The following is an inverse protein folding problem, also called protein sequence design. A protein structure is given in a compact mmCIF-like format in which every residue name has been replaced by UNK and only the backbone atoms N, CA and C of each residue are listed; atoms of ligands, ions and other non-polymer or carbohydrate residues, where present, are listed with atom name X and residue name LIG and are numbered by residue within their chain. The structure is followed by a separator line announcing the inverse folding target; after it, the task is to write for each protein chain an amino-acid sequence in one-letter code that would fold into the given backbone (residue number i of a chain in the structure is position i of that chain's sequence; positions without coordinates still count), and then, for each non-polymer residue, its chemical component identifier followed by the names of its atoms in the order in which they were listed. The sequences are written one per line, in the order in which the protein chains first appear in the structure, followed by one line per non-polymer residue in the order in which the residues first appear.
data_IF_858993154621
#
_entry.id   IF_858993154621
#
_cell.length_a   1.000
_cell.length_b   1.000
_cell.length_c   1.000
_cell.angle_alpha   90.00
_cell.angle_beta   90.00
_cell.angle_gamma   90.00
#
_symmetry.space_group_name_H-M   'P 1'
#
loop_
_entity.id
_entity.type
_entity.pdbx_description
1 polymer ?
#
# COMPACT_ATOMS: atom_id res chain seq x y z
N UNK A 1 53.88 -61.00 2.39
CA UNK A 1 54.62 -60.91 1.59
C UNK A 1 55.48 -59.37 1.04
N UNK A 2 56.47 -59.00 0.80
CA UNK A 2 56.99 -58.83 0.27
C UNK A 2 57.54 -57.61 -0.83
N UNK A 3 57.91 -56.54 -0.26
CA UNK A 3 59.34 -56.43 -0.84
C UNK A 3 59.33 -55.28 -2.20
N UNK A 4 59.69 -54.10 -2.46
CA UNK A 4 61.46 -53.80 -2.62
C UNK A 4 61.55 -52.40 -2.25
N UNK A 5 62.01 -51.44 -1.53
CA UNK A 5 63.15 -50.92 -1.64
C UNK A 5 64.16 -50.73 -2.73
N UNK A 6 65.03 -49.17 -3.01
CA UNK A 6 65.61 -48.97 -3.20
C UNK A 6 66.13 -47.13 -3.88
N UNK A 7 66.27 -46.66 -3.33
CA UNK A 7 68.12 -45.92 -3.01
C UNK A 7 68.44 -45.32 -3.97
N UNK A 8 68.71 -44.08 -4.21
CA UNK A 8 70.13 -43.59 -4.56
C UNK A 8 70.29 -42.03 -4.62
N UNK A 9 71.13 -42.05 -3.90
CA UNK A 9 71.53 -40.70 -3.18
C UNK A 9 72.89 -40.31 -4.66
N UNK A 10 72.84 -38.66 -4.40
CA UNK A 10 74.24 -37.58 -4.52
C UNK A 10 74.16 -37.56 -5.93
N UNK A 11 74.42 -35.79 -5.80
CA UNK A 11 75.36 -35.07 -6.07
C UNK A 11 75.67 -33.79 -5.46
N UNK A 12 76.26 -32.96 -4.58
CA UNK A 12 76.22 -31.24 -5.04
C UNK A 12 77.33 -30.65 -5.96
N UNK A 13 77.04 -29.53 -6.42
CA UNK A 13 77.86 -28.76 -6.86
C UNK A 13 77.30 -27.37 -6.60
N UNK A 14 78.39 -26.73 -5.45
CA UNK A 14 78.76 -25.26 -5.35
C UNK A 14 78.43 -24.04 -6.63
N UNK A 15 77.95 -23.20 -6.81
CA UNK A 15 77.87 -22.00 -7.39
C UNK A 15 77.79 -20.85 -6.68
N UNK A 16 78.61 -20.05 -5.74
CA UNK A 16 78.67 -19.15 -5.23
C UNK A 16 78.12 -17.84 -6.46
N UNK A 17 76.67 -17.28 -6.12
CA UNK A 17 76.60 -15.91 -7.37
C UNK A 17 75.80 -15.00 -6.22
N UNK A 18 76.43 -13.84 -5.71
CA UNK A 18 76.13 -12.90 -5.24
C UNK A 18 74.49 -12.13 -4.71
N UNK A 19 74.60 -11.99 -3.61
CA UNK A 19 73.24 -10.83 -3.46
C UNK A 19 73.70 -9.44 -4.19
N UNK A 20 71.69 -9.33 -4.70
CA UNK A 20 71.94 -7.79 -4.83
C UNK A 20 70.01 -7.78 -4.22
N UNK A 21 70.31 -7.23 -2.93
CA UNK A 21 68.85 -7.14 -1.88
C UNK A 21 68.09 -5.98 -3.26
N UNK A 22 67.21 -6.23 -4.04
CA UNK A 22 65.88 -5.42 -4.32
C UNK A 22 64.90 -5.57 -2.98
N UNK A 23 65.01 -4.52 -2.37
CA UNK A 23 63.81 -4.30 -1.67
C UNK A 23 62.31 -4.26 -2.92
N UNK A 24 61.31 -5.08 -2.90
CA UNK A 24 60.41 -4.92 -3.20
C UNK A 24 59.32 -4.83 -1.99
N UNK A 25 58.96 -2.87 -1.85
CA UNK A 25 57.84 -2.32 -1.16
C UNK A 25 56.88 -3.18 -1.49
N UNK A 26 56.31 -3.93 -0.82
CA UNK A 26 54.96 -4.10 -0.82
C UNK A 26 53.85 -3.21 -0.17
N UNK A 27 53.46 -2.13 -1.07
CA UNK A 27 52.35 -1.46 -0.83
C UNK A 27 51.38 -2.35 -0.77
N UNK A 28 51.02 -2.54 0.34
CA UNK A 28 49.62 -3.33 1.16
C UNK A 28 48.29 -1.74 0.06
N UNK A 29 47.98 -2.09 -0.73
CA UNK A 29 46.56 -1.05 -1.18
C UNK A 29 45.62 -1.28 -0.33
N UNK A 30 45.25 -0.89 0.69
CA UNK A 30 44.18 -1.33 1.76
C UNK A 30 42.91 -1.18 -0.16
N UNK A 31 42.26 -1.49 -0.62
CA UNK A 31 41.39 -1.89 -1.10
C UNK A 31 40.54 -1.42 0.09
N UNK A 32 40.17 -0.63 -0.13
CA UNK A 32 38.47 -0.55 0.41
C UNK A 32 37.67 -1.06 -0.42
N UNK A 33 37.23 -2.16 0.51
CA UNK A 33 35.91 -3.20 0.03
C UNK A 33 35.10 -2.22 -0.05
N UNK A 34 34.50 -1.26 -1.15
CA UNK A 34 33.35 -0.93 -1.21
C UNK A 34 32.38 -1.84 -0.78
N UNK A 35 31.56 -1.62 0.51
CA UNK A 35 30.33 -2.48 0.82
C UNK A 35 29.58 -2.16 0.05
N UNK A 36 29.13 -3.30 -1.25
CA UNK A 36 28.28 -3.42 -1.75
C UNK A 36 27.32 -4.04 -1.34
N UNK A 37 26.38 -3.13 -0.70
CA UNK A 37 24.92 -3.42 0.13
C UNK A 37 24.40 -4.25 -1.07
N UNK A 38 23.65 -5.19 -0.29
CA UNK A 38 23.26 -6.16 -0.74
C UNK A 38 22.55 -5.95 -2.00
N UNK A 39 22.55 -6.14 -3.31
CA UNK A 39 22.03 -5.82 -4.59
C UNK A 39 20.54 -5.72 -4.69
N UNK A 40 19.98 -6.79 -3.60
CA UNK A 40 18.70 -6.46 -3.71
C UNK A 40 17.86 -6.51 -2.90
N UNK A 41 16.15 -6.23 -2.86
CA UNK A 41 15.58 -5.90 -1.73
C UNK A 41 14.49 -6.31 -2.64
N UNK A 42 12.92 -6.95 -1.24
CA UNK A 42 11.83 -6.99 -1.85
C UNK A 42 10.91 -6.26 -1.11
N UNK A 43 10.07 -5.58 -2.16
CA UNK A 43 9.14 -4.89 -1.50
C UNK A 43 7.79 -5.15 -1.98
N UNK A 44 6.97 -5.47 -1.08
CA UNK A 44 4.94 -5.74 -1.16
C UNK A 44 4.53 -4.94 -1.27
N UNK A 45 3.71 -4.66 -2.23
CA UNK A 45 2.35 -4.06 -2.71
C UNK A 45 1.41 -4.62 -3.17
N UNK A 46 0.04 -4.30 -3.58
CA UNK A 46 -1.18 -4.11 -4.12
C UNK A 46 -1.19 -4.81 -5.52
N UNK A 47 -0.27 -4.70 -6.41
CA UNK A 47 -0.73 -5.34 -7.71
C UNK A 47 -1.33 -4.12 -8.63
N UNK A 48 -1.25 -4.42 -10.26
CA UNK A 48 -1.76 -3.52 -10.87
C UNK A 48 -1.57 -1.71 -10.87
N UNK A 49 -2.36 -1.17 -11.35
CA UNK A 49 -2.01 0.10 -11.67
C UNK A 49 -1.10 0.76 -10.37
N UNK A 50 -1.11 0.21 -9.15
CA UNK A 50 -0.84 0.91 -7.92
C UNK A 50 0.58 0.27 -7.63
N UNK A 51 1.10 -0.90 -7.70
CA UNK A 51 2.42 -1.40 -8.20
C UNK A 51 2.93 -0.36 -9.18
N UNK A 52 2.36 -0.31 -10.39
CA UNK A 52 2.74 0.73 -11.26
C UNK A 52 3.23 2.02 -11.43
N UNK A 53 2.25 2.78 -10.33
CA UNK A 53 2.48 4.43 -9.67
C UNK A 53 3.83 3.82 -9.16
N UNK A 54 4.00 3.08 -8.34
CA UNK A 54 5.12 2.79 -7.27
C UNK A 54 6.55 2.94 -7.94
N UNK A 55 6.69 1.63 -8.88
CA UNK A 55 7.34 1.51 -9.82
C UNK A 55 8.15 2.05 -10.65
N UNK A 56 7.39 3.90 -10.91
CA UNK A 56 7.11 4.90 -11.47
C UNK A 56 7.92 6.14 -11.01
N UNK A 57 7.07 6.33 -9.74
CA UNK A 57 7.87 7.17 -8.75
C UNK A 57 8.81 6.92 -7.55
N UNK A 58 8.97 5.53 -7.99
CA UNK A 58 9.87 5.35 -6.29
C UNK A 58 11.02 4.11 -6.88
N UNK A 59 10.20 2.90 -7.09
CA UNK A 59 11.32 1.52 -7.62
C UNK A 59 12.68 2.13 -8.45
N UNK A 60 11.98 2.45 -9.76
CA UNK A 60 13.43 2.85 -10.59
C UNK A 60 14.19 3.91 -10.11
N UNK A 61 13.67 5.13 -10.06
CA UNK A 61 14.39 6.04 -9.45
C UNK A 61 15.32 5.52 -8.22
N UNK A 62 15.28 4.82 -7.18
CA UNK A 62 15.81 4.79 -6.43
C UNK A 62 17.02 3.58 -6.91
N UNK A 63 16.18 2.45 -7.71
CA UNK A 63 16.97 1.36 -8.24
C UNK A 63 18.55 2.22 -9.21
N UNK A 64 17.87 3.41 -9.69
CA UNK A 64 18.66 3.97 -10.69
C UNK A 64 20.13 4.60 -10.25
N UNK A 65 19.77 5.33 -8.89
CA UNK A 65 20.28 6.24 -8.40
C UNK A 65 21.39 5.48 -7.10
N UNK A 66 20.89 3.98 -6.37
CA UNK A 66 21.42 3.52 -5.39
C UNK A 66 22.49 1.82 -6.14
N UNK A 67 21.95 1.51 -7.65
CA UNK A 67 22.17 0.49 -7.63
C UNK A 67 21.14 -0.85 -7.14
N UNK A 68 20.60 -0.83 -6.51
CA UNK A 68 19.57 -1.78 -5.68
C UNK A 68 19.05 -2.19 -6.45
N UNK A 69 18.72 -3.83 -7.15
CA UNK A 69 17.42 -4.29 -7.69
C UNK A 69 16.42 -4.59 -6.52
N UNK A 70 15.29 -4.19 -6.82
CA UNK A 70 13.90 -3.95 -6.35
C UNK A 70 13.29 -5.22 -6.93
N UNK A 71 12.93 -6.17 -6.02
CA UNK A 71 11.70 -7.24 -6.43
C UNK A 71 10.58 -6.94 -5.91
N UNK A 72 9.90 -6.72 -6.88
CA UNK A 72 8.19 -6.39 -6.38
C UNK A 72 7.39 -7.39 -5.95
N UNK A 73 6.68 -8.02 -5.11
CA UNK A 73 5.74 -8.37 -4.42
C UNK A 73 4.59 -8.44 -4.30
N UNK A 74 3.21 -8.56 -5.56
CA UNK A 74 2.05 -8.12 -5.28
C UNK A 74 1.05 -8.78 -4.29
N UNK A 75 1.61 -9.15 -3.29
CA UNK A 75 0.83 -9.88 -2.43
C UNK A 75 0.50 -9.40 -0.79
N UNK A 76 0.15 -7.90 -0.85
CA UNK A 76 0.28 -7.41 0.07
C UNK A 76 -1.45 -7.66 0.83
N UNK A 77 -2.59 -8.12 0.12
CA UNK A 77 -3.30 -8.71 0.60
C UNK A 77 -3.38 -10.23 1.84
N UNK A 78 -2.36 -10.43 1.40
CA UNK A 78 -1.85 -11.67 2.33
C UNK A 78 -0.65 -11.24 3.54
N UNK A 79 -0.42 -9.69 3.58
CA UNK A 79 0.76 -9.62 4.23
C UNK A 79 0.88 -10.18 5.51
N UNK A 80 -0.41 -9.45 6.66
CA UNK A 80 -0.64 -9.54 7.86
C UNK A 80 0.08 -11.53 7.75
N UNK A 81 -0.67 -12.08 7.53
CA UNK A 81 -0.49 -14.02 7.71
C UNK A 81 0.58 -14.26 7.29
N UNK A 82 1.49 -13.75 6.35
CA UNK A 82 2.48 -14.11 5.59
C UNK A 82 3.50 -13.60 6.40
N UNK A 83 3.43 -12.34 7.13
CA UNK A 83 4.40 -12.11 8.11
C UNK A 83 4.78 -12.64 9.18
N UNK A 84 3.45 -12.88 10.05
CA UNK A 84 3.27 -14.06 11.18
C UNK A 84 4.07 -15.60 10.90
N UNK A 85 4.01 -15.56 9.51
CA UNK A 85 4.50 -17.06 9.20
C UNK A 85 6.00 -17.01 9.26
N UNK A 86 6.44 -16.00 8.42
CA UNK A 86 7.89 -15.86 8.25
C UNK A 86 8.49 -15.66 9.64
N UNK A 87 7.86 -14.67 10.33
CA UNK A 87 8.58 -14.37 11.97
C UNK A 87 8.62 -15.73 12.83
N UNK A 88 7.53 -16.77 13.15
CA UNK A 88 7.40 -18.15 13.08
C UNK A 88 7.98 -19.32 12.59
N UNK A 89 8.81 -18.48 11.22
CA UNK A 89 9.66 -19.49 10.75
C UNK A 89 11.12 -18.89 11.14
N UNK A 90 11.46 -17.87 11.64
CA UNK A 90 12.85 -16.98 11.73
C UNK A 90 13.48 -16.48 10.45
N UNK A 91 12.26 -16.37 9.48
CA UNK A 91 13.26 -16.32 8.00
C UNK A 91 12.55 -15.12 7.60
N UNK A 92 12.61 -13.61 7.59
CA UNK A 92 12.15 -12.69 6.67
C UNK A 92 12.48 -12.78 5.51
N UNK A 93 12.03 -12.96 4.54
CA UNK A 93 11.74 -12.43 3.11
C UNK A 93 11.81 -11.01 2.71
N UNK A 94 10.82 -10.06 3.05
CA UNK A 94 10.46 -9.19 2.87
C UNK A 94 10.97 -7.97 3.70
N UNK A 95 11.32 -7.10 2.63
CA UNK A 95 12.29 -5.54 3.56
C UNK A 95 11.62 -4.65 3.64
N UNK A 96 10.37 -4.60 2.75
CA UNK A 96 9.71 -3.04 3.20
C UNK A 96 8.04 -3.72 2.55
N UNK A 97 7.14 -3.37 3.28
CA UNK A 97 5.79 -4.11 2.98
C UNK A 97 4.83 -3.07 3.15
N UNK A 98 3.95 -2.84 2.00
CA UNK A 98 2.88 -1.92 1.82
C UNK A 98 1.60 -2.77 2.23
N UNK A 99 1.00 -1.58 3.00
CA UNK A 99 -0.10 -2.34 3.81
C UNK A 99 -1.08 -0.99 4.60
N UNK A 100 -2.70 -1.44 4.53
CA UNK A 100 -3.34 -0.40 4.90
C UNK A 100 -3.15 -0.11 6.52
N UNK A 101 -3.43 0.98 6.98
CA UNK A 101 -3.06 1.51 8.09
C UNK A 101 -3.70 0.80 9.42
N UNK A 102 -5.24 0.21 9.54
CA UNK A 102 -5.02 -0.71 10.56
C UNK A 102 -4.64 -2.49 10.54
N UNK A 103 -4.09 -2.80 9.53
CA UNK A 103 -3.31 -4.02 9.73
C UNK A 103 -1.51 -3.62 9.81
N UNK A 104 -1.19 -2.16 9.47
CA UNK A 104 0.02 -1.70 10.47
C UNK A 104 -0.21 -2.09 11.78
N UNK A 105 -1.33 -1.15 12.11
CA UNK A 105 -1.28 -1.18 13.94
C UNK A 105 -1.21 -2.22 14.62
N UNK A 106 -2.12 -3.87 14.28
CA UNK A 106 -1.89 -4.72 14.47
C UNK A 106 -1.09 -5.35 14.49
N UNK A 107 0.08 -5.05 13.53
CA UNK A 107 1.45 -5.63 13.28
C UNK A 107 2.73 -5.09 14.00
N UNK A 108 2.13 -4.14 14.13
CA UNK A 108 2.69 -3.10 15.23
C UNK A 108 2.98 -3.34 16.61
N UNK A 109 1.20 -3.65 16.67
CA UNK A 109 1.43 -4.19 18.27
C UNK A 109 1.50 -5.58 18.55
N UNK A 110 2.51 -6.64 17.61
CA UNK A 110 2.64 -8.02 17.70
C UNK A 110 3.82 -7.86 17.73
N UNK A 111 4.41 -6.20 17.34
CA UNK A 111 5.70 -6.56 17.78
C UNK A 111 6.67 -7.22 16.35
N UNK A 112 5.95 -6.99 15.15
CA UNK A 112 6.06 -7.54 13.69
C UNK A 112 6.26 -6.74 12.82
N UNK A 113 6.28 -5.13 13.51
CA UNK A 113 6.73 -3.90 12.65
C UNK A 113 8.28 -3.19 13.36
N UNK A 114 9.08 -2.16 12.42
CA UNK A 114 9.35 -1.41 13.38
C UNK A 114 9.60 -0.43 13.68
N UNK A 115 9.32 0.59 14.90
CA UNK A 115 9.14 1.74 15.13
C UNK A 115 10.17 2.62 14.49
N UNK A 116 9.10 3.50 14.39
CA UNK A 116 9.89 4.69 12.75
C UNK A 116 10.07 5.85 13.61
N UNK A 117 10.68 6.73 14.35
CA UNK A 117 10.90 8.37 14.02
C UNK A 117 11.08 9.07 13.33
N UNK A 118 10.11 9.47 12.61
CA UNK A 118 9.95 10.00 11.39
C UNK A 118 10.47 11.65 11.67
N UNK A 119 11.08 11.70 13.00
CA UNK A 119 12.18 13.30 12.58
C UNK A 119 13.46 13.15 12.49
N UNK A 120 13.79 11.93 12.92
CA UNK A 120 15.06 10.86 12.95
C UNK A 120 15.19 10.45 12.19
N UNK A 121 14.33 9.30 11.28
CA UNK A 121 14.80 8.68 10.49
C UNK A 121 14.40 8.82 9.19
N UNK A 122 12.96 10.02 9.10
CA UNK A 122 12.85 10.79 7.41
C UNK A 122 13.24 12.27 7.45
N UNK A 123 13.06 12.41 6.07
CA UNK A 123 13.51 13.63 5.38
C UNK A 123 12.17 14.45 6.30
N UNK A 124 13.02 15.81 6.37
CA UNK A 124 12.38 16.75 6.79
C UNK A 124 11.59 17.62 5.21
N UNK A 125 10.75 18.30 5.19
CA UNK A 125 10.04 18.76 4.45
C UNK A 125 10.63 19.74 3.93
N UNK A 126 11.01 20.51 2.26
CA UNK A 126 11.96 21.36 1.72
C UNK A 126 11.92 22.48 2.25
N UNK A 127 11.09 22.68 3.32
CA UNK A 127 10.97 24.42 3.82
C UNK A 127 11.90 24.25 5.14
N UNK A 128 11.97 22.81 5.77
CA UNK A 128 12.30 22.59 7.11
C UNK A 128 11.13 22.12 8.19
N UNK A 129 10.24 21.82 7.78
CA UNK A 129 9.21 21.24 8.86
C UNK A 129 9.54 20.14 9.10
N UNK A 130 9.14 19.50 10.16
CA UNK A 130 9.66 18.23 10.22
C UNK A 130 8.85 17.44 9.74
N UNK A 131 9.19 15.89 9.52
CA UNK A 131 8.55 14.85 8.96
C UNK A 131 7.48 14.74 9.91
N UNK A 132 7.16 14.60 11.02
CA UNK A 132 6.00 14.38 12.12
C UNK A 132 5.13 15.72 11.90
N UNK A 133 5.81 16.73 11.53
CA UNK A 133 4.33 18.29 11.25
C UNK A 133 3.88 17.80 9.96
N UNK A 134 4.85 17.30 8.97
CA UNK A 134 4.30 17.58 7.54
C UNK A 134 3.10 16.30 7.07
N UNK A 135 3.79 15.10 7.67
CA UNK A 135 2.73 13.83 7.94
C UNK A 135 1.14 14.26 8.54
N UNK A 136 1.18 15.17 9.63
CA UNK A 136 0.44 15.26 11.09
C UNK A 136 -0.43 14.19 11.62
N UNK A 137 -1.43 13.92 10.96
CA UNK A 137 -2.60 13.08 11.84
C UNK A 137 -2.50 12.30 10.81
N UNK A 138 -1.63 11.75 9.61
CA UNK A 138 -1.15 10.72 8.75
C UNK A 138 -0.77 9.59 9.45
N UNK A 139 0.19 9.88 10.62
CA UNK A 139 1.00 9.44 11.24
C UNK A 139 0.19 8.50 12.58
N UNK A 140 -0.50 7.65 12.03
CA UNK A 140 -1.54 6.88 13.01
C UNK A 140 -0.52 5.70 14.03
N UNK A 141 0.39 5.16 13.18
CA UNK A 141 1.09 4.78 14.57
C UNK A 141 2.30 4.70 14.19
N UNK A 142 2.98 4.08 15.49
CA UNK A 142 4.59 4.76 15.24
C UNK A 142 5.39 3.69 14.44
N UNK A 143 5.12 2.31 14.21
CA UNK A 143 5.34 1.57 12.98
C UNK A 143 4.84 1.59 11.48
N UNK A 144 4.31 2.64 11.35
CA UNK A 144 3.23 2.88 9.83
C UNK A 144 3.89 4.28 9.35
N UNK A 145 4.52 4.20 8.74
CA UNK A 145 4.81 5.40 7.01
C UNK A 145 3.80 5.87 6.15
N UNK A 146 3.07 6.24 6.32
CA UNK A 146 1.98 6.61 4.82
C UNK A 146 2.31 7.54 4.05
N UNK A 147 2.20 6.56 2.68
CA UNK A 147 2.24 7.08 1.67
C UNK A 147 1.33 7.62 1.09
N UNK A 148 -0.01 7.29 0.81
CA UNK A 148 -1.50 7.35 0.03
C UNK A 148 -2.19 7.81 1.18
N UNK A 149 -3.41 8.64 0.06
CA UNK A 149 -4.57 8.48 0.90
C UNK A 149 -5.30 8.06 -0.27
N UNK A 150 -6.01 7.47 -0.25
CA UNK A 150 -6.74 6.63 -0.97
C UNK A 150 -8.49 6.95 -0.77
N UNK A 151 -9.68 6.64 -1.25
CA UNK A 151 -11.01 6.33 -1.07
C UNK A 151 -11.39 5.10 -1.53
N UNK A 152 -12.30 4.50 -0.55
CA UNK A 152 -13.85 3.61 -1.45
C UNK A 152 -14.60 4.53 -1.69
N UNK A 153 -15.26 3.94 -3.16
CA UNK A 153 -16.51 4.74 -3.33
C UNK A 153 -17.16 4.17 -4.32
N UNK A 154 -18.35 4.55 -4.67
CA UNK A 154 -18.72 3.90 -6.10
C UNK A 154 -18.46 4.40 -7.64
N UNK A 155 -18.16 3.63 -8.47
CA UNK A 155 -18.74 4.17 -9.44
C UNK A 155 -19.76 4.01 -10.16
N UNK A 156 -20.47 4.45 -11.30
CA UNK A 156 -21.61 4.28 -11.95
C UNK A 156 -21.33 4.43 -13.38
N UNK A 157 -22.48 3.54 -14.26
CA UNK A 157 -22.55 3.82 -15.58
C UNK A 157 -23.27 4.81 -15.99
N UNK A 158 -22.60 5.85 -16.45
CA UNK A 158 -23.47 7.39 -17.39
C UNK A 158 -24.76 6.97 -18.20
N UNK A 159 -24.63 5.92 -19.13
CA UNK A 159 -25.26 5.11 -19.88
C UNK A 159 -26.78 4.54 -19.69
N UNK A 160 -26.29 3.78 -17.86
CA UNK A 160 -27.22 3.01 -17.70
C UNK A 160 -28.27 3.16 -16.72
N UNK A 161 -27.46 4.55 -15.64
CA UNK A 161 -28.96 5.21 -14.65
C UNK A 161 -29.61 6.35 -15.08
N UNK A 162 -29.53 6.61 -16.12
CA UNK A 162 -31.16 7.73 -16.82
C UNK A 162 -30.65 8.81 -16.70
N UNK A 163 -31.62 9.53 -16.83
CA UNK A 163 -31.27 10.95 -17.05
C UNK A 163 -31.20 11.95 -15.84
N UNK A 164 -31.24 11.33 -14.54
CA UNK A 164 -30.56 11.94 -12.99
C UNK A 164 -29.76 10.99 -12.71
N UNK A 165 -28.28 11.35 -12.66
CA UNK A 165 -27.44 10.75 -11.78
C UNK A 165 -27.33 10.62 -10.86
N UNK A 166 -26.83 9.56 -9.94
CA UNK A 166 -26.66 9.35 -8.59
C UNK A 166 -25.64 10.07 -8.21
N UNK A 167 -25.82 10.93 -6.84
CA UNK A 167 -24.98 12.39 -6.25
C UNK A 167 -24.53 11.31 -4.65
N UNK A 168 -24.51 10.48 -3.90
CA UNK A 168 -24.73 10.07 -2.96
C UNK A 168 -24.18 8.67 -3.62
N UNK A 169 -23.22 7.63 -2.61
CA UNK A 169 -23.41 6.85 -1.38
C UNK A 169 -24.55 6.07 -1.85
N UNK A 170 -25.76 6.85 -0.87
CA UNK A 170 -26.99 6.21 -0.49
C UNK A 170 -27.86 5.61 -1.71
N UNK A 171 -27.57 6.87 -2.89
CA UNK A 171 -28.26 5.94 -4.12
C UNK A 171 -28.49 4.84 -4.53
N UNK A 172 -27.29 3.97 -4.05
CA UNK A 172 -27.02 2.45 -4.73
C UNK A 172 -27.84 1.93 -3.79
N UNK A 173 -28.44 2.15 -2.32
CA UNK A 173 -29.96 1.35 -1.48
C UNK A 173 -31.25 1.81 -2.43
N UNK A 174 -31.03 2.73 -3.29
CA UNK A 174 -32.17 3.14 -4.45
C UNK A 174 -32.52 2.54 -5.19
N UNK A 175 -32.96 1.08 -5.59
CA UNK A 175 -33.25 0.20 -6.59
C UNK A 175 -34.81 0.24 -6.95
N UNK A 176 -35.50 1.30 -6.79
CA UNK A 176 -36.31 2.14 -7.25
C UNK A 176 -36.11 2.60 -8.28
N UNK A 177 -35.44 3.69 -7.90
CA UNK A 177 -35.02 4.82 -8.77
C UNK A 177 -33.55 4.51 -9.57
N UNK A 178 -32.76 3.55 -9.58
CA UNK A 178 -31.70 2.81 -10.22
C UNK A 178 -32.07 1.00 -10.32
N UNK A 179 -32.87 0.71 -11.35
CA UNK A 179 -32.85 -0.38 -11.21
C UNK A 179 -31.80 -1.35 -12.03
N UNK A 180 -30.97 -2.58 -11.21
CA UNK A 180 -30.12 -2.74 -12.07
C UNK A 180 -28.80 -3.44 -10.90
N UNK A 181 -27.99 -4.53 -11.22
CA UNK A 181 -27.32 -5.04 -10.40
C UNK A 181 -26.16 -3.94 -9.62
N UNK A 182 -25.62 -4.39 -8.54
CA UNK A 182 -24.51 -3.46 -8.12
C UNK A 182 -23.93 -4.67 -7.56
N UNK A 183 -21.98 -3.76 -7.54
CA UNK A 183 -21.31 -4.63 -6.73
C UNK A 183 -20.70 -3.96 -5.52
N UNK A 184 -20.85 -4.74 -4.30
CA UNK A 184 -19.88 -4.57 -3.19
C UNK A 184 -19.02 -5.48 -3.06
N UNK A 185 -18.22 -4.90 -2.08
CA UNK A 185 -17.08 -5.62 -1.42
C UNK A 185 -17.85 -6.76 -0.35
N UNK A 186 -17.10 -8.37 -0.38
CA UNK A 186 -17.62 -9.55 0.34
C UNK A 186 -17.45 -9.33 2.12
N UNK A 187 -17.13 -7.93 2.47
CA UNK A 187 -16.26 -7.39 3.63
C UNK A 187 -17.31 -6.43 4.06
N UNK A 188 -17.00 -6.49 5.54
CA UNK A 188 -18.02 -5.67 6.39
C UNK A 188 -17.75 -4.15 5.76
N UNK A 189 -16.03 -3.66 5.95
CA UNK A 189 -15.54 -2.75 6.26
C UNK A 189 -15.61 -1.95 4.91
N UNK A 190 -16.50 -0.54 4.97
CA UNK A 190 -16.93 0.45 3.93
C UNK A 190 -18.09 -0.17 3.67
N UNK A 191 -18.36 -1.52 3.49
CA UNK A 191 -20.13 -2.05 3.57
C UNK A 191 -21.17 -1.85 4.89
N UNK A 192 -20.42 -1.94 5.99
CA UNK A 192 -21.36 -1.56 6.93
C UNK A 192 -21.72 -0.13 7.90
N UNK A 193 -20.60 0.52 7.25
CA UNK A 193 -20.68 1.93 7.24
C UNK A 193 -21.63 2.58 6.48
N UNK A 194 -21.30 2.62 5.14
CA UNK A 194 -22.24 2.76 4.02
C UNK A 194 -23.93 2.26 3.98
N UNK A 195 -24.05 0.83 5.24
CA UNK A 195 -25.76 0.57 5.54
C UNK A 195 -25.95 1.79 6.70
N UNK A 196 -25.26 2.21 7.57
CA UNK A 196 -25.53 2.76 8.30
C UNK A 196 -25.79 4.56 8.05
N UNK A 197 -24.78 4.81 7.65
CA UNK A 197 -25.15 5.90 6.65
C UNK A 197 -26.31 6.05 6.30
N UNK A 198 -26.49 5.17 5.43
CA UNK A 198 -27.90 5.16 4.56
C UNK A 198 -28.88 4.72 5.41
N UNK A 199 -28.75 4.40 6.32
CA UNK A 199 -29.96 4.06 7.67
C UNK A 199 -30.06 5.69 8.37
N UNK A 200 -29.24 6.64 8.18
CA UNK A 200 -29.55 7.65 8.71
C UNK A 200 -28.39 7.72 10.08
N UNK A 201 -27.92 7.20 10.17
CA UNK A 201 -26.98 7.28 11.10
C UNK A 201 -25.80 8.65 11.09
N UNK A 202 -25.64 9.41 11.99
CA UNK A 202 -24.68 10.50 11.40
C UNK A 202 -23.31 9.79 11.65
N UNK A 203 -22.35 10.05 10.45
CA UNK A 203 -21.26 10.24 10.47
C UNK A 203 -20.37 10.22 11.39
N UNK A 204 -20.75 10.90 12.56
CA UNK A 204 -19.69 11.01 13.71
C UNK A 204 -20.01 9.41 14.40
N UNK A 205 -21.24 8.90 14.18
CA UNK A 205 -21.90 8.20 15.37
C UNK A 205 -21.76 6.64 14.42
N UNK A 206 -21.59 6.42 13.54
CA UNK A 206 -21.18 4.83 13.00
C UNK A 206 -20.81 4.35 13.39
N UNK A 207 -19.06 4.49 13.94
CA UNK A 207 -18.66 3.27 14.95
C UNK A 207 -19.21 3.04 15.88
N UNK A 208 -19.45 4.13 16.88
CA UNK A 208 -20.29 3.81 18.27
C UNK A 208 -21.28 3.34 18.04
N UNK A 209 -22.11 3.33 16.97
CA UNK A 209 -23.10 2.27 16.65
C UNK A 209 -22.81 1.01 16.30
N UNK A 210 -21.62 0.82 15.78
CA UNK A 210 -20.97 -0.34 14.96
C UNK A 210 -20.53 -1.60 16.40
N UNK A 211 -19.93 -0.61 17.43
CA UNK A 211 -19.47 -1.27 18.48
C UNK A 211 -20.24 -2.03 19.18
N UNK A 212 -21.71 -1.88 19.00
CA UNK A 212 -23.11 -2.47 19.52
C UNK A 212 -23.51 -3.72 18.40
N UNK A 213 -24.01 -4.85 19.10
CA UNK A 213 -24.87 -5.89 18.57
C UNK A 213 -26.17 -5.31 18.05
N UNK A 214 -26.88 -4.60 17.90
CA UNK A 214 -28.01 -3.96 17.71
C UNK A 214 -27.60 -2.95 16.66
N UNK A 215 -25.90 -2.26 16.24
CA UNK A 215 -25.93 -1.65 14.83
C UNK A 215 -25.54 -2.21 14.15
N UNK A 216 -24.93 -3.25 14.58
CA UNK A 216 -24.35 -4.49 13.76
C UNK A 216 -25.62 -4.75 12.71
N UNK A 217 -26.71 -5.42 13.57
CA UNK A 217 -27.65 -5.78 13.02
C UNK A 217 -28.51 -4.81 11.83
N UNK A 218 -28.36 -3.57 12.28
CA UNK A 218 -29.18 -2.51 11.74
C UNK A 218 -28.63 -2.67 10.40
N UNK A 219 -26.88 -2.42 10.32
CA UNK A 219 -26.24 -2.52 9.04
C UNK A 219 -26.65 -3.71 8.56
N UNK A 220 -26.65 -4.88 9.17
CA UNK A 220 -27.09 -6.04 7.90
C UNK A 220 -28.57 -5.78 7.60
N UNK A 221 -29.25 -5.59 8.06
CA UNK A 221 -31.10 -5.40 7.70
C UNK A 221 -30.74 -4.11 6.67
N UNK A 222 -30.36 -3.50 6.77
CA UNK A 222 -30.24 -2.43 5.90
C UNK A 222 -29.29 -2.74 4.47
N UNK A 223 -28.47 -3.81 5.08
CA UNK A 223 -27.94 -4.09 3.67
C UNK A 223 -29.53 -5.59 2.64
N UNK A 224 -29.85 -6.02 3.84
CA UNK A 224 -30.85 -6.98 3.36
C UNK A 224 -31.68 -6.46 2.40
N UNK A 225 -32.06 -4.84 2.30
CA UNK A 225 -32.59 -4.20 1.60
C UNK A 225 -32.33 -4.40 -0.15
N UNK A 226 -30.92 -5.08 -0.33
CA UNK A 226 -30.22 -4.83 -1.36
C UNK A 226 -29.89 -6.19 -2.28
N UNK A 227 -29.35 -7.14 -0.87
CA UNK A 227 -28.80 -8.35 -0.97
C UNK A 227 -28.72 -9.46 -2.20
N UNK A 228 -29.65 -9.41 -2.84
CA UNK A 228 -30.69 -10.07 -3.79
C UNK A 228 -29.92 -9.32 -5.37
N UNK A 229 -29.31 -7.82 -5.51
CA UNK A 229 -29.23 -7.17 -6.42
C UNK A 229 -27.78 -6.90 -6.27
N UNK A 230 -27.16 -7.58 -5.59
CA UNK A 230 -25.88 -7.51 -5.43
C UNK A 230 -24.49 -8.81 -5.52
N UNK A 231 -23.55 -8.38 -6.58
CA UNK A 231 -22.80 -8.92 -6.60
C UNK A 231 -21.73 -9.21 -5.79
N UNK A 232 -21.38 -9.66 -5.10
CA UNK A 232 -20.58 -10.07 -3.67
C UNK A 232 -18.91 -10.21 -4.74
N UNK A 233 -17.82 -9.15 -4.11
CA UNK A 233 -16.46 -9.08 -4.87
C UNK A 233 -15.80 -9.15 -3.58
N UNK A 234 -14.95 -9.83 -4.21
CA UNK A 234 -12.99 -10.13 -3.06
C UNK A 234 -12.18 -9.50 -3.60
N UNK A 235 -12.04 -8.94 -4.69
CA UNK A 235 -11.16 -8.03 -5.18
C UNK A 235 -11.47 -6.78 -5.90
N UNK A 236 -10.16 -5.18 -5.35
CA UNK A 236 -10.77 -4.46 -6.08
C UNK A 236 -10.79 -4.14 -7.82
N UNK A 237 -10.57 -5.27 -8.10
CA UNK A 237 -10.28 -5.06 -9.82
C UNK A 237 -11.60 -6.06 -10.14
N UNK A 238 -12.37 -6.64 -9.05
CA UNK A 238 -13.31 -7.07 -10.34
C UNK A 238 -14.73 -6.14 -10.47
N UNK A 239 -14.48 -4.70 -9.57
CA UNK A 239 -15.73 -4.09 -10.08
C UNK A 239 -15.37 -3.09 -11.39
N UNK A 240 -14.46 -2.59 -11.77
CA UNK A 240 -14.54 -2.24 -13.06
C UNK A 240 -14.70 -2.82 -14.01
N UNK A 241 -14.14 -4.20 -14.23
CA UNK A 241 -14.30 -4.72 -15.12
C UNK A 241 -15.94 -5.23 -15.49
N UNK A 242 -16.48 -5.47 -13.90
CA UNK A 242 -18.35 -5.48 -13.73
C UNK A 242 -18.93 -4.09 -14.43
N UNK A 243 -18.42 -2.91 -14.22
CA UNK A 243 -18.79 -1.71 -14.93
C UNK A 243 -18.50 -1.55 -16.54
N UNK A 244 -17.20 -2.13 -16.84
CA UNK A 244 -16.69 -2.04 -17.93
C UNK A 244 -17.79 -2.79 -19.18
N UNK A 245 -18.12 -4.14 -18.45
CA UNK A 245 -18.89 -4.79 -19.15
C UNK A 245 -20.62 -4.65 -18.93
N UNK A 246 -20.93 -3.49 -17.91
CA UNK A 246 -22.06 -3.25 -18.02
C UNK A 246 -23.27 -4.52 -17.02
N UNK A 247 -22.41 -4.91 -16.48
CA UNK A 247 -22.84 -6.17 -15.76
C UNK A 247 -23.60 -5.72 -14.10
N UNK A 248 -23.09 -4.16 -13.78
CA UNK A 248 -23.15 -3.90 -12.64
C UNK A 248 -23.64 -2.14 -13.60
N UNK A 249 -24.68 -1.63 -12.69
CA UNK A 249 -24.79 0.17 -13.25
C UNK A 249 -24.33 0.74 -11.93
N UNK A 250 -23.95 -0.02 -10.87
CA UNK A 250 -22.83 1.03 -9.89
C UNK A 250 -22.26 0.17 -9.15
N UNK A 251 -20.97 0.34 -8.61
CA UNK A 251 -19.91 -0.75 -7.65
C UNK A 251 -19.21 0.07 -7.07
N UNK A 252 -18.94 -0.34 -6.08
CA UNK A 252 -17.79 -0.20 -4.73
C UNK A 252 -16.55 -0.75 -5.29
N UNK A 253 -15.58 -0.38 -5.48
CA UNK A 253 -13.82 -0.12 -5.92
C UNK A 253 -13.59 1.05 -5.08
N UNK A 254 -11.71 1.30 -5.41
CA UNK A 254 -11.23 2.31 -5.15
C UNK A 254 -11.04 3.71 -5.95
N UNK A 255 -10.92 4.63 -5.39
CA UNK A 255 -10.97 5.87 -6.33
C UNK A 255 -10.48 6.16 -7.78
N UNK A 256 -8.59 5.29 -7.16
CA UNK A 256 -7.73 5.27 -8.15
C UNK A 256 -7.74 4.27 -10.07
N UNK A 257 -8.76 2.85 -9.10
CA UNK A 257 -9.30 2.15 -10.03
C UNK A 257 -10.65 2.66 -10.90
N UNK A 258 -11.31 3.14 -10.26
CA UNK A 258 -12.22 4.26 -11.21
C UNK A 258 -11.41 5.39 -12.16
N UNK A 259 -10.85 6.16 -11.73
CA UNK A 259 -10.09 7.23 -12.49
C UNK A 259 -9.65 6.00 -13.73
N UNK A 260 -8.84 5.09 -13.68
CA UNK A 260 -8.03 4.04 -14.60
C UNK A 260 -9.48 4.10 -15.82
N UNK A 261 -10.50 3.46 -15.14
CA UNK A 261 -11.62 3.10 -16.12
C UNK A 261 -12.15 4.14 -16.49
N UNK A 262 -12.23 5.17 -15.60
CA UNK A 262 -12.97 6.89 -16.50
C UNK A 262 -11.76 7.52 -17.32
N UNK A 263 -10.38 7.55 -17.35
CA UNK A 263 -9.87 8.49 -17.70
C UNK A 263 -8.89 7.73 -18.85
N UNK A 264 -8.19 6.35 -18.46
CA UNK A 264 -7.00 5.86 -19.21
C UNK A 264 -7.73 4.88 -20.26
N UNK A 265 -9.31 4.55 -19.79
CA UNK A 265 -9.59 2.71 -20.68
C UNK A 265 -11.10 4.06 -21.27
N UNK A 266 -11.15 5.10 -20.79
CA UNK A 266 -12.38 6.07 -21.78
C UNK A 266 -14.06 5.53 -21.50
N UNK A 267 -14.26 4.86 -20.14
CA UNK A 267 -15.81 3.73 -20.04
C UNK A 267 -16.90 4.84 -19.76
N UNK A 268 -17.87 4.54 -19.78
CA UNK A 268 -19.00 5.52 -19.87
C UNK A 268 -19.27 5.83 -18.55
N UNK A 269 -18.19 5.88 -17.32
CA UNK A 269 -18.51 5.53 -15.84
C UNK A 269 -18.16 7.17 -15.18
N UNK A 270 -18.94 7.32 -14.17
CA UNK A 270 -18.44 8.50 -13.43
C UNK A 270 -18.61 7.78 -11.98
N UNK A 271 -17.74 8.52 -11.02
CA UNK A 271 -17.36 8.51 -9.51
C UNK A 271 -18.52 9.33 -8.50
N UNK A 272 -18.96 8.44 -7.58
CA UNK A 272 -19.34 9.13 -6.62
C UNK A 272 -18.44 9.83 -5.78
N UNK A 273 -18.90 11.02 -5.14
CA UNK A 273 -17.72 11.41 -4.46
C UNK A 273 -18.40 11.17 -2.68
N UNK A 274 -19.50 11.76 -2.60
CA UNK A 274 -20.37 12.01 -1.42
C UNK A 274 -20.84 10.56 -0.67
N UNK A 275 -19.87 10.26 0.53
CA UNK A 275 -19.88 9.15 1.21
C UNK A 275 -19.01 8.61 0.82
N UNK A 276 -18.00 8.82 -0.05
CA UNK A 276 -16.42 8.40 0.00
C UNK A 276 -15.93 8.12 1.62
N UNK A 277 -15.21 6.59 1.69
CA UNK A 277 -14.61 6.14 2.58
C UNK A 277 -13.25 6.70 2.84
N UNK A 278 -12.83 7.41 2.96
CA UNK A 278 -10.95 7.50 3.54
C UNK A 278 -10.23 6.79 3.99
N UNK A 279 -8.78 5.93 3.90
CA UNK A 279 -8.41 5.24 4.45
C UNK A 279 -6.39 5.66 3.85
N UNK A 280 -6.02 5.16 4.42
CA UNK A 280 -4.26 5.68 4.77
C UNK A 280 -4.07 4.23 4.18
N UNK A 281 -2.73 4.33 3.23
CA UNK A 281 -1.99 2.93 2.56
C UNK A 281 -0.71 3.82 3.07
N UNK A 282 0.31 2.41 3.15
CA UNK A 282 2.09 2.92 3.30
C UNK A 282 2.78 1.80 3.69
N UNK A 283 4.03 2.09 4.52
CA UNK A 283 4.71 1.15 4.50
C UNK A 283 4.85 0.63 6.15
N UNK A 284 5.66 -0.36 6.18
CA UNK A 284 5.97 -1.05 7.72
C UNK A 284 7.54 -1.69 7.25
N UNK A 285 8.25 -1.63 7.88
CA UNK A 285 9.55 -2.33 7.96
C UNK A 285 8.95 -4.03 8.87
N UNK A 286 9.22 -4.87 8.65
CA UNK A 286 9.64 -6.36 9.38
C UNK A 286 10.47 -6.28 10.49
N UNK A 287 10.32 -6.53 11.70
CA UNK A 287 11.15 -6.73 12.54
C UNK A 287 12.31 -8.33 12.35
N UNK A 288 12.98 -8.46 12.53
CA UNK A 288 13.72 -9.81 12.37
C UNK A 288 14.92 -9.76 11.05
N UNK A 289 14.74 -8.44 10.52
CA UNK A 289 16.10 -8.58 9.43
C UNK A 289 17.57 -7.93 10.11
N UNK A 290 18.68 -8.65 9.04
CA UNK A 290 19.30 -8.04 9.63
C UNK A 290 19.81 -6.39 9.89
N UNK A 291 21.03 -6.08 10.13
CA UNK A 291 20.89 -4.87 10.69
C UNK A 291 21.05 -4.39 9.47
N UNK A 292 21.94 -4.70 8.10
CA UNK A 292 21.83 -3.53 6.96
C UNK A 292 20.99 -4.20 5.82
N UNK A 293 19.86 -4.89 6.41
CA UNK A 293 18.36 -5.22 5.18
C UNK A 293 17.62 -3.82 5.85
N UNK A 294 17.69 -3.73 7.26
CA UNK A 294 17.12 -2.51 8.31
C UNK A 294 17.35 -1.12 7.16
N UNK A 295 18.45 -0.99 7.26
CA UNK A 295 19.07 0.62 6.82
C UNK A 295 19.08 0.93 5.85
N UNK A 296 18.76 -0.43 4.60
CA UNK A 296 18.80 0.15 3.43
C UNK A 296 16.74 -0.21 2.93
N UNK A 297 15.81 -0.90 4.09
CA UNK A 297 14.62 -0.08 4.38
C UNK A 297 14.57 0.98 4.40
N UNK A 298 15.03 1.29 5.64
CA UNK A 298 14.95 2.98 6.24
C UNK A 298 15.15 3.70 4.68
N UNK A 299 16.45 3.56 4.30
CA UNK A 299 16.73 4.25 3.17
C UNK A 299 15.33 4.41 2.32
N UNK A 300 15.34 3.40 1.83
CA UNK A 300 14.15 3.29 0.81
C UNK A 300 13.25 4.39 0.95
N UNK A 301 12.74 4.07 2.51
CA UNK A 301 11.53 4.62 2.88
C UNK A 301 11.67 6.45 2.77
N UNK A 302 13.16 6.66 3.64
CA UNK A 302 13.28 7.88 3.20
C UNK A 302 13.18 8.66 1.93
N UNK A 303 13.70 8.08 0.98
CA UNK A 303 13.65 8.24 -0.41
C UNK A 303 12.58 8.63 -0.87
N UNK A 304 11.64 7.57 -0.57
CA UNK A 304 10.42 7.13 -0.79
C UNK A 304 9.07 8.08 -0.45
N UNK A 305 9.15 8.32 0.63
CA UNK A 305 8.52 9.18 1.22
C UNK A 305 9.03 10.96 1.17
N UNK A 306 9.79 11.21 0.14
CA UNK A 306 10.43 12.69 0.21
C UNK A 306 9.14 13.55 -0.52
N UNK A 307 8.63 14.67 -0.14
CA UNK A 307 8.06 15.30 -0.60
C UNK A 307 7.67 15.71 -2.37
N UNK A 308 9.09 15.42 -2.95
CA UNK A 308 8.61 15.21 -4.73
C UNK A 308 8.22 13.97 -4.68
N UNK A 309 8.88 13.01 -3.93
CA UNK A 309 8.25 11.37 -4.44
C UNK A 309 7.08 10.75 -4.60
N UNK A 310 6.46 11.52 -3.09
CA UNK A 310 5.32 11.31 -2.89
C UNK A 310 4.04 11.89 -4.00
N UNK A 311 4.48 13.31 -4.29
CA UNK A 311 4.04 14.52 -5.60
C UNK A 311 3.68 13.35 -6.60
N UNK A 312 5.37 12.21 -7.10
CA UNK A 312 5.30 11.94 -8.25
C UNK A 312 4.31 10.89 -8.93
N UNK A 313 4.44 10.02 -7.14
CA UNK A 313 3.29 8.76 -7.37
C UNK A 313 2.01 8.88 -8.13
N UNK A 314 1.32 10.29 -7.42
CA UNK A 314 0.29 11.29 -7.50
C UNK A 314 -0.01 11.58 -9.05
N UNK A 315 1.05 11.91 -9.94
CA UNK A 315 1.31 11.80 -11.28
C UNK A 315 0.66 10.27 -12.10
N UNK A 316 0.58 9.15 -11.57
CA UNK A 316 0.27 7.77 -12.13
C UNK A 316 -1.24 7.33 -11.68
N UNK A 317 -1.46 7.94 -10.46
CA UNK A 317 -2.89 7.70 -9.85
C UNK A 317 -3.59 8.01 -9.34
N UNK A 318 -4.71 8.42 -9.03
CA UNK A 318 -5.38 9.24 -8.06
C UNK A 318 -5.44 9.16 -6.80
N UNK A 319 -4.20 9.08 -6.30
CA UNK A 319 -4.22 8.94 -4.77
C UNK A 319 -3.73 10.47 -4.18
N UNK A 320 -3.88 10.78 -3.24
CA UNK A 320 -3.66 11.86 -2.84
C UNK A 320 -2.11 11.28 -1.72
N UNK A 321 -1.32 12.16 -1.71
CA UNK A 321 0.11 12.29 -1.25
C UNK A 321 0.03 12.46 0.63
N UNK A 322 0.43 11.74 1.03
CA UNK A 322 0.24 11.56 2.34
C UNK A 322 0.87 12.76 3.31
N UNK A 323 2.02 13.43 2.27
CA UNK A 323 2.67 15.02 2.91
C UNK A 323 1.85 16.05 2.33
N UNK A 324 1.55 17.10 3.46
CA UNK A 324 1.22 18.38 3.36
C UNK A 324 1.99 19.12 2.29
N UNK A 325 2.96 18.81 2.61
CA UNK A 325 4.40 19.69 1.47
C UNK A 325 4.06 18.83 0.39
N UNK A 326 3.55 17.81 0.14
CA UNK A 326 3.86 17.20 -1.78
C UNK A 326 2.08 17.55 -2.33
N UNK A 327 1.37 17.94 -1.30
CA UNK A 327 -0.36 18.42 -2.14
C UNK A 327 -0.58 19.27 -3.38
N UNK A 328 0.53 20.26 -3.22
CA UNK A 328 0.62 21.56 -4.14
C UNK A 328 1.73 20.96 -5.25
N UNK A 329 2.54 20.42 -4.74
CA UNK A 329 3.30 19.73 -6.22
C UNK A 329 2.79 18.26 -7.19
N UNK A 330 1.55 18.66 -6.80
CA UNK A 330 0.71 17.18 -7.75
C UNK A 330 0.36 17.70 -8.99
N UNK A 331 1.01 17.27 -9.98
CA UNK A 331 0.85 18.03 -11.13
C UNK A 331 -0.07 17.46 -11.86
N UNK A 332 -0.12 16.65 -13.92
CA UNK A 332 -0.14 16.49 -14.64
C UNK A 332 -0.48 14.93 -14.03
N UNK A 333 -1.32 14.11 -14.83
CA UNK A 333 -1.19 12.49 -15.35
C UNK A 333 -0.34 12.50 -16.29
N UNK A 334 0.98 11.47 -15.72
CA UNK A 334 2.08 11.08 -17.15
C UNK A 334 2.48 11.09 -18.34
N UNK A 335 1.23 10.22 -18.86
CA UNK A 335 0.77 9.76 -19.82
C UNK A 335 -0.31 10.51 -20.52
N UNK A 336 -1.14 11.11 -19.74
CA UNK A 336 -2.45 11.25 -20.22
C UNK A 336 -2.32 12.98 -20.56
N UNK A 337 -1.55 13.65 -19.63
CA UNK A 337 -1.51 15.10 -19.46
C UNK A 337 -2.33 16.03 -18.54
N UNK A 338 -3.57 15.16 -18.24
CA UNK A 338 -4.58 15.44 -17.34
C UNK A 338 -4.00 16.52 -16.37
N UNK A 339 -4.90 17.26 -15.51
CA UNK A 339 -4.69 17.55 -13.91
C UNK A 339 -5.35 17.13 -13.10
N UNK A 340 -4.72 16.17 -12.55
CA UNK A 340 -4.45 15.40 -10.86
C UNK A 340 -5.16 16.03 -9.88
N UNK A 341 -5.28 17.15 -9.94
CA UNK A 341 -5.71 17.61 -8.28
C UNK A 341 -7.28 17.60 -7.94
N UNK A 342 -7.94 17.77 -8.93
CA UNK A 342 -9.64 17.30 -8.90
C UNK A 342 -9.93 15.57 -9.19
N UNK A 343 -8.76 15.09 -9.01
CA UNK A 343 -9.42 13.61 -9.09
C UNK A 343 -8.97 13.30 -7.72
N UNK A 344 -8.20 13.56 -6.92
CA UNK A 344 -7.65 13.43 -5.64
C UNK A 344 -8.86 13.34 -4.38
N UNK A 345 -8.61 12.21 -3.63
CA UNK A 345 -10.01 11.96 -2.35
C UNK A 345 -10.10 13.08 -1.86
N UNK A 346 -8.12 13.66 -1.11
CA UNK A 346 -8.09 14.63 -0.68
C UNK A 346 -7.88 16.10 -0.83
N UNK A 347 -8.38 16.28 -2.50
CA UNK A 347 -9.11 17.67 -3.14
C UNK A 347 -10.22 18.18 -2.25
N UNK A 348 -10.20 19.68 -1.70
CA UNK A 348 -11.18 20.23 -1.03
C UNK A 348 -12.94 20.03 -1.62
N UNK A 349 -12.88 19.97 -2.43
CA UNK A 349 -14.12 19.84 -2.90
C UNK A 349 -14.99 18.36 -2.30
N UNK A 350 -14.17 17.06 -2.55
CA UNK A 350 -14.32 15.61 -2.37
C UNK A 350 -14.27 15.12 -1.09
N UNK A 351 -13.11 16.13 -0.29
CA UNK A 351 -12.97 15.92 1.08
C UNK A 351 -13.90 15.87 2.02
N UNK A 352 -14.46 17.60 1.43
CA UNK A 352 -15.90 18.03 2.63
C UNK A 352 -16.94 16.74 2.62
N UNK A 353 -16.98 16.08 1.58
CA UNK A 353 -17.94 14.89 1.68
C UNK A 353 -17.65 13.58 1.70
N UNK A 354 -16.25 13.27 2.70
CA UNK A 354 -15.64 12.36 3.11
C UNK A 354 -16.00 11.27 4.53
N UNK A 355 -15.96 10.46 4.44
CA UNK A 355 -15.90 9.26 5.93
C UNK A 355 -14.93 9.18 5.89
N UNK A 356 -14.16 9.61 7.21
CA UNK A 356 -13.11 9.23 7.58
C UNK A 356 -12.74 7.72 8.24
N UNK A 357 -12.32 7.00 7.79
CA UNK A 357 -11.98 5.36 8.97
C UNK A 357 -11.66 5.42 9.88
N UNK A 358 -12.06 5.11 11.27
CA UNK A 358 -11.56 4.58 12.39
C UNK A 358 -10.57 3.03 12.20
N UNK A 359 -9.41 3.47 12.52
CA UNK A 359 -8.47 2.68 12.27
C UNK A 359 -8.36 1.97 13.85
N UNK A 360 -9.11 2.47 14.75
CA UNK A 360 -8.64 1.58 15.78
C UNK A 360 -9.52 0.65 16.27
N UNK A 361 -10.93 1.19 15.80
CA UNK A 361 -12.27 0.57 15.46
C UNK A 361 -12.08 -0.45 14.56
N UNK A 362 -11.26 -0.41 13.40
CA UNK A 362 -11.38 -2.00 12.66
C UNK A 362 -9.98 -2.74 13.02
N UNK A 363 -8.81 -2.20 13.70
CA UNK A 363 -7.97 -2.77 14.14
C UNK A 363 -8.34 -3.79 15.49
N UNK A 364 -9.54 -3.37 16.68
CA UNK A 364 -10.06 -4.14 17.36
C UNK A 364 -11.65 -4.80 17.10
N UNK A 365 -11.98 -4.48 16.15
CA UNK A 365 -13.53 -5.53 15.72
C UNK A 365 -13.42 -5.74 14.41
N UNK A 366 -12.59 -5.93 13.56
CA UNK A 366 -12.22 -6.85 12.16
C UNK A 366 -12.82 -8.17 12.17
N UNK A 367 -11.92 -9.16 12.85
CA UNK A 367 -12.59 -10.55 13.14
C UNK A 367 -13.53 -10.99 13.43
N UNK A 368 -14.32 -10.09 14.56
CA UNK A 368 -15.81 -10.36 14.83
C UNK A 368 -16.25 -10.15 13.76
N UNK A 369 -16.61 -8.96 12.89
CA UNK A 369 -17.50 -8.55 12.47
C UNK A 369 -17.26 -9.26 10.96
N UNK A 370 -15.93 -9.50 10.68
CA UNK A 370 -16.06 -10.58 9.37
C UNK A 370 -16.72 -11.56 9.65
N UNK A 371 -16.66 -12.11 10.87
CA UNK A 371 -17.28 -13.58 11.13
C UNK A 371 -18.35 -13.23 11.16
N UNK A 372 -19.49 -12.13 11.53
CA UNK A 372 -20.31 -12.04 11.50
C UNK A 372 -21.21 -11.84 9.90
N UNK A 373 -20.62 -10.80 9.38
CA UNK A 373 -20.59 -10.64 8.07
C UNK A 373 -20.32 -11.64 7.01
N UNK A 374 -19.83 -12.71 7.27
CA UNK A 374 -19.62 -14.29 6.27
C UNK A 374 -20.85 -14.76 6.45
N UNK A 375 -21.01 -15.01 7.98
CA UNK A 375 -22.37 -15.59 8.24
C UNK A 375 -23.76 -15.40 7.85
N UNK A 376 -23.62 -14.12 8.02
CA UNK A 376 -24.99 -13.29 7.21
C UNK A 376 -25.05 -13.60 5.77
N UNK A 377 -24.11 -13.27 4.88
CA UNK A 377 -23.61 -13.42 3.47
C UNK A 377 -24.00 -14.74 2.97
N UNK A 378 -23.87 -15.93 4.06
CA UNK A 378 -24.32 -17.45 3.75
C UNK A 378 -25.69 -17.44 3.62
N UNK A 379 -26.69 -16.84 4.38
CA UNK A 379 -27.99 -16.78 4.53
C UNK A 379 -28.71 -16.51 2.95
#
# INVERSE_FOLDING_TARGET
MAELRATWETEMKSTKTILTSAALSLVAGSAFADGHMASEMTIVSWGGAYSKSQLNAYHNPYSEMTGVTILNDDSSSTAVAKLRAMNEAGNITWDVVDVEAAPAMQLCDEGLAMVIDPDTMLAAAPDGTPASEDFGDMLVSECFIPQIVYSTTFGYRTDLVGDTPPTSVCDVFNTDAYPGKRSLFSVPINTMEWALLCDGVAKSDIYDTLETEEGQDRALAKLDTIKDDVIWVSAGSDTPQLLADGEVIMGATYNGRLFSLIEEQKQPVAMIWDGQVMDLDGWIIPTGLSPERQARALDYIMFATDTQRLADQAKWISYGPARKSSAPLVGKHADLGIDMAPHMPTAPENLSRAFLMNYDFWADYRDDLDAKFQAWLAK
#
